data_IF_738149990644
#
_entry.id   IF_738149990644
#
_cell.length_a   1.000
_cell.length_b   1.000
_cell.length_c   1.000
_cell.angle_alpha   90.00
_cell.angle_beta   90.00
_cell.angle_gamma   90.00
#
_symmetry.space_group_name_H-M   'P 1'
#
loop_
_entity.id
_entity.type
_entity.pdbx_description
1 polymer ?
#
# COMPACT_ATOMS: atom_id res chain seq x y z
N UNK A 1 -12.09 -9.91 2.80
CA UNK A 1 -11.42 -10.83 1.51
C UNK A 1 -11.21 -9.59 0.38
N UNK A 2 -10.01 -8.56 1.18
CA UNK A 2 -10.03 -7.58 -0.17
C UNK A 2 -8.82 -7.74 -0.86
N UNK A 3 -8.81 -7.59 -1.81
CA UNK A 3 -8.09 -7.61 -2.98
C UNK A 3 -6.68 -6.78 -3.48
N UNK A 4 -5.92 -6.21 -3.35
CA UNK A 4 -4.86 -5.51 -3.40
C UNK A 4 -5.42 -4.45 -4.74
N UNK A 5 -5.47 -3.10 -4.89
CA UNK A 5 -5.82 -2.25 -5.50
C UNK A 5 -4.63 -1.78 -6.14
N UNK A 6 -4.48 -1.45 -7.21
CA UNK A 6 -3.70 -0.61 -8.23
C UNK A 6 -3.01 0.67 -7.20
N UNK A 7 -4.27 1.18 -6.94
CA UNK A 7 -3.79 2.48 -6.27
C UNK A 7 -4.48 2.24 -4.69
N UNK A 8 -3.77 1.98 -3.61
CA UNK A 8 -4.61 1.53 -2.09
C UNK A 8 -4.94 3.01 -1.95
N UNK A 9 -5.62 3.17 -0.63
CA UNK A 9 -5.98 4.84 0.16
C UNK A 9 -5.93 3.98 1.30
N UNK A 10 -5.69 5.34 2.46
CA UNK A 10 -5.82 5.11 3.78
C UNK A 10 -7.46 5.39 4.18
N UNK A 11 -7.96 4.36 5.09
CA UNK A 11 -9.31 4.79 5.55
C UNK A 11 -9.46 6.05 6.17
N UNK A 12 -10.48 6.65 5.75
CA UNK A 12 -10.52 8.17 6.63
C UNK A 12 -11.06 7.80 8.29
N UNK A 13 -11.70 6.63 8.40
CA UNK A 13 -11.85 6.54 9.82
C UNK A 13 -11.40 5.57 9.98
N UNK A 14 -10.35 5.08 10.91
CA UNK A 14 -9.60 3.97 11.41
C UNK A 14 -9.89 3.58 13.34
N UNK A 15 -9.05 2.29 13.32
CA UNK A 15 -9.14 1.58 14.68
C UNK A 15 -7.90 1.94 15.19
N UNK A 16 -7.02 2.35 14.30
CA UNK A 16 -5.13 2.80 15.04
C UNK A 16 -4.33 1.79 15.25
N UNK A 17 -5.45 0.63 14.78
CA UNK A 17 -4.22 -0.64 14.55
C UNK A 17 -3.29 -0.80 12.89
N UNK A 18 -4.05 0.07 11.81
CA UNK A 18 -4.13 -0.32 10.53
C UNK A 18 -2.34 -0.35 10.56
N UNK A 19 -1.14 0.26 11.42
CA UNK A 19 0.18 0.60 11.30
C UNK A 19 0.80 -0.91 11.92
N UNK A 20 -0.62 -1.11 13.06
CA UNK A 20 0.90 -2.29 13.82
C UNK A 20 0.21 -3.48 12.93
N UNK A 21 -0.53 -3.85 12.16
CA UNK A 21 -1.26 -4.74 11.10
C UNK A 21 -0.03 -4.77 9.69
N UNK A 22 0.30 -3.91 9.42
CA UNK A 22 0.66 -3.31 8.38
C UNK A 22 2.66 -3.65 8.27
N UNK A 23 2.44 -3.58 9.73
CA UNK A 23 4.37 -3.84 10.22
C UNK A 23 4.37 -5.58 10.26
N UNK A 24 3.55 -5.89 11.31
CA UNK A 24 3.33 -7.29 11.86
C UNK A 24 3.05 -7.81 10.52
N UNK A 25 2.57 -7.68 9.14
CA UNK A 25 2.32 -8.80 8.27
C UNK A 25 3.95 -8.73 7.31
N UNK A 26 4.70 -8.40 7.49
CA UNK A 26 6.09 -8.56 6.94
C UNK A 26 5.99 -8.42 5.49
N UNK A 27 4.53 -7.45 4.55
CA UNK A 27 4.73 -6.57 3.65
C UNK A 27 5.48 -5.44 3.46
N UNK A 28 5.30 -4.48 4.22
CA UNK A 28 6.37 -3.63 3.13
C UNK A 28 7.31 -3.66 4.04
N UNK A 29 8.31 -3.22 3.25
CA UNK A 29 9.92 -3.18 3.16
C UNK A 29 10.52 -2.33 4.58
N UNK A 30 11.07 -2.50 5.59
CA UNK A 30 11.25 -1.79 6.68
C UNK A 30 12.82 -1.86 6.95
N UNK A 31 13.31 -0.81 7.32
CA UNK A 31 14.74 -0.93 7.55
C UNK A 31 14.98 -1.64 8.99
N UNK A 32 15.82 -2.55 8.79
CA UNK A 32 16.63 -3.64 9.82
C UNK A 32 17.54 -2.41 10.32
N UNK A 33 18.49 -1.78 9.71
CA UNK A 33 19.58 -0.78 10.54
C UNK A 33 19.44 0.80 10.12
N UNK A 34 19.72 1.54 11.06
CA UNK A 34 19.73 3.11 10.82
C UNK A 34 20.66 3.41 9.33
N UNK A 35 21.09 4.43 8.92
CA UNK A 35 21.58 4.92 8.02
C UNK A 35 21.23 5.83 6.81
N UNK A 36 21.95 6.61 6.07
CA UNK A 36 21.36 7.65 4.83
C UNK A 36 21.28 6.95 3.60
N UNK A 37 19.95 7.05 3.14
CA UNK A 37 19.83 6.55 1.58
C UNK A 37 20.49 6.91 0.62
N UNK A 38 21.24 6.37 0.00
CA UNK A 38 22.21 6.67 -1.38
C UNK A 38 21.76 6.59 -2.52
N UNK A 39 21.08 5.74 -2.80
CA UNK A 39 19.87 5.26 -3.72
C UNK A 39 18.50 5.09 -3.64
N UNK A 40 17.65 5.05 -5.05
CA UNK A 40 16.33 4.63 -4.26
C UNK A 40 16.26 3.96 -6.10
N UNK A 41 15.47 3.43 -6.55
CA UNK A 41 14.66 3.04 -7.55
C UNK A 41 13.20 1.96 -6.97
N UNK A 42 12.88 1.79 -8.23
CA UNK A 42 11.82 0.36 -8.63
C UNK A 42 12.42 -0.46 -7.76
N UNK A 43 13.05 -1.08 -8.22
CA UNK A 43 13.88 -2.43 -8.12
C UNK A 43 14.50 -2.59 -6.30
N UNK A 44 15.53 -1.56 -6.26
CA UNK A 44 15.60 -1.63 -4.76
C UNK A 44 16.25 -0.55 -4.03
N UNK A 45 16.28 -0.55 -2.85
CA UNK A 45 16.74 0.51 -1.86
C UNK A 45 18.42 0.40 -1.31
N UNK A 46 18.92 1.74 -1.50
CA UNK A 46 20.63 1.37 -0.99
C UNK A 46 20.58 2.11 -0.19
N UNK A 47 21.08 1.96 0.97
CA UNK A 47 21.30 2.75 2.40
C UNK A 47 22.86 2.73 2.76
N UNK A 48 23.29 3.77 3.27
CA UNK A 48 24.65 3.70 3.83
C UNK A 48 24.84 3.56 5.68
N UNK A 49 24.59 2.92 6.05
CA UNK A 49 25.04 2.86 7.55
C UNK A 49 26.38 1.89 8.24
N UNK A 50 26.93 2.47 9.19
CA UNK A 50 27.63 2.11 10.41
C UNK A 50 29.23 1.34 9.09
N UNK A 51 29.60 2.15 8.09
CA UNK A 51 30.60 1.95 7.11
C UNK A 51 30.22 1.13 6.11
N UNK A 52 28.87 0.27 6.36
CA UNK A 52 28.62 -0.61 5.29
C UNK A 52 27.44 0.09 4.28
N UNK A 53 27.26 -0.54 3.29
CA UNK A 53 26.13 -0.22 1.94
C UNK A 53 25.27 -1.32 1.92
N UNK A 54 24.27 -1.14 2.31
CA UNK A 54 23.15 -1.92 2.37
C UNK A 54 22.33 -2.45 1.16
N UNK A 55 22.12 -3.34 0.21
CA UNK A 55 20.84 -3.37 -0.49
C UNK A 55 20.35 -3.79 -0.71
N UNK A 56 18.64 -3.29 -0.65
CA UNK A 56 17.23 -3.89 -0.42
C UNK A 56 16.35 -3.86 -1.38
N UNK A 57 16.57 -5.27 -1.96
CA UNK A 57 15.80 -5.69 -3.22
C UNK A 57 14.50 -5.47 -3.18
N UNK A 58 13.62 -4.61 -4.00
CA UNK A 58 11.89 -4.74 -3.25
C UNK A 58 11.21 -5.66 -4.60
N UNK A 59 9.80 -6.13 -3.74
CA UNK A 59 9.59 -7.16 -4.72
C UNK A 59 8.88 -6.21 -5.22
N UNK A 60 8.93 -6.86 -6.82
CA UNK A 60 7.87 -6.13 -8.19
C UNK A 60 7.14 -6.92 -9.23
N UNK A 61 5.73 -7.15 -8.60
CA UNK A 61 4.69 -7.73 -9.84
C UNK A 61 4.93 -8.98 -9.82
N UNK A 62 5.58 -9.39 -8.56
CA UNK A 62 4.84 -10.68 -8.30
C UNK A 62 3.51 -11.80 -7.47
N UNK A 63 3.53 -12.56 -8.36
CA UNK A 63 2.18 -12.79 -8.27
C UNK A 63 2.13 -14.02 -6.82
N UNK A 64 0.85 -13.48 -6.43
CA UNK A 64 0.52 -14.43 -4.55
C UNK A 64 0.10 -15.90 -4.76
N UNK A 65 -0.10 -16.53 -4.10
CA UNK A 65 -0.95 -17.59 -4.04
C UNK A 65 -2.38 -17.68 -4.28
N UNK A 66 -3.29 -16.26 -4.28
CA UNK A 66 -4.54 -16.06 -4.88
C UNK A 66 -4.44 -15.21 -5.88
N UNK A 67 -3.62 -15.21 -6.62
CA UNK A 67 -3.11 -14.50 -8.51
C UNK A 67 -3.75 -13.32 -7.96
N UNK A 68 -3.31 -12.54 -7.05
CA UNK A 68 -2.80 -10.65 -6.67
C UNK A 68 -1.70 -10.69 -7.04
N UNK A 69 -1.37 -9.48 -7.15
CA UNK A 69 -0.31 -8.73 -6.93
C UNK A 69 0.35 -8.48 -6.04
N UNK A 70 1.69 -8.88 -5.52
CA UNK A 70 2.38 -8.40 -4.21
C UNK A 70 3.54 -7.50 -5.77
N UNK A 71 3.46 -5.86 -5.06
CA UNK A 71 4.29 -5.01 -5.59
C UNK A 71 4.62 -3.75 -4.37
N UNK A 72 6.20 -3.64 -3.91
CA UNK A 72 6.33 -3.28 -3.27
C UNK A 72 6.88 -1.21 -4.12
N UNK A 73 6.52 -0.42 -3.24
CA UNK A 73 6.92 0.74 -3.76
C UNK A 73 7.59 2.08 -3.36
N UNK A 74 9.14 2.14 -3.27
CA UNK A 74 9.65 3.23 -1.88
C UNK A 74 9.00 4.21 -2.27
N UNK A 75 9.37 4.69 -0.29
CA UNK A 75 8.34 5.30 -0.12
C UNK A 75 9.27 6.86 0.27
N UNK A 76 10.69 6.73 0.22
CA UNK A 76 11.97 7.08 0.66
C UNK A 76 12.82 8.00 -0.51
N UNK A 77 13.25 9.25 -0.45
CA UNK A 77 13.79 9.63 -1.50
C UNK A 77 15.37 9.94 -1.00
N UNK A 78 16.61 9.70 -1.86
CA UNK A 78 17.87 9.80 -1.42
C UNK A 78 18.08 11.09 -0.68
N UNK A 79 18.96 10.42 0.18
CA UNK A 79 19.88 11.86 1.11
C UNK A 79 19.11 11.78 2.76
N UNK A 80 17.60 11.06 2.76
CA UNK A 80 16.74 10.86 4.20
C UNK A 80 17.70 10.26 4.64
N UNK A 81 17.80 10.41 6.05
CA UNK A 81 18.26 9.75 7.20
C UNK A 81 16.79 8.74 7.85
N UNK A 82 17.20 7.35 7.91
CA UNK A 82 16.29 6.49 8.25
C UNK A 82 16.88 5.73 9.28
N UNK A 83 16.20 5.36 9.99
CA UNK A 83 15.76 4.82 11.59
C UNK A 83 16.25 3.49 11.13
N UNK A 84 16.11 2.44 12.46
CA UNK A 84 16.22 1.39 12.86
C UNK A 84 14.34 1.04 12.67
N UNK A 85 13.89 0.18 11.71
CA UNK A 85 12.03 0.24 12.11
C UNK A 85 11.46 1.13 11.53
N UNK A 86 12.12 1.46 10.11
CA UNK A 86 11.48 2.80 9.51
C UNK A 86 10.70 1.83 8.43
N UNK A 87 9.75 2.27 7.84
CA UNK A 87 9.56 1.88 6.64
C UNK A 87 10.00 2.64 5.62
N UNK A 88 10.16 1.85 4.54
CA UNK A 88 11.00 1.91 3.27
C UNK A 88 10.59 2.22 2.15
N UNK A 89 9.39 0.93 1.88
CA UNK A 89 8.90 1.22 1.02
C UNK A 89 7.12 0.29 1.47
N UNK A 90 6.11 0.83 0.94
CA UNK A 90 4.79 0.32 0.83
C UNK A 90 4.72 -0.98 0.16
N UNK A 91 3.87 -2.14 0.63
CA UNK A 91 3.80 -3.13 -0.26
C UNK A 91 2.16 -3.17 -0.73
N UNK A 92 1.48 -4.44 -1.24
CA UNK A 92 0.40 -4.57 -1.71
C UNK A 92 -0.48 -4.25 -0.70
N UNK A 93 -1.92 -3.37 -0.82
CA UNK A 93 -2.82 -2.97 0.13
C UNK A 93 -2.09 -2.22 1.71
N UNK A 94 -1.28 -1.53 1.07
CA UNK A 94 0.14 -0.69 2.09
C UNK A 94 -0.33 0.97 2.21
N UNK A 95 -0.11 1.83 2.83
CA UNK A 95 0.01 3.11 2.07
C UNK A 95 0.35 3.93 3.19
N UNK A 96 1.29 4.65 3.32
CA UNK A 96 2.36 5.41 4.27
C UNK A 96 2.74 4.20 5.15
N UNK A 97 2.95 3.24 5.17
CA UNK A 97 2.74 2.08 6.59
C UNK A 97 1.83 1.59 7.14
N UNK A 98 0.40 2.05 6.64
CA UNK A 98 -0.34 1.68 6.94
C UNK A 98 -1.42 0.60 6.43
N UNK A 99 -2.15 -0.45 6.77
CA UNK A 99 -2.76 -1.47 5.80
C UNK A 99 -4.07 -0.39 5.42
N UNK A 100 -4.26 -0.57 3.91
CA UNK A 100 -4.78 0.28 3.10
C UNK A 100 -5.55 -0.90 2.08
N UNK A 101 -7.08 -1.33 2.60
CA UNK A 101 -7.55 -2.53 1.91
C UNK A 101 -8.81 -1.85 0.50
N UNK A 102 -8.52 -0.57 0.63
CA UNK A 102 -9.78 -0.42 -0.37
C UNK A 102 -9.25 1.17 -0.28
N UNK A 103 -10.84 2.21 -0.74
CA UNK A 103 -10.71 3.60 -1.22
C UNK A 103 -11.80 4.33 -0.22
N UNK A 104 -11.80 5.49 -0.24
CA UNK A 104 -12.68 6.33 0.55
C UNK A 104 -13.44 6.85 -0.53
N UNK A 105 -14.70 6.65 -0.66
CA UNK A 105 -15.84 6.65 -1.78
C UNK A 105 -17.28 7.73 -0.81
N UNK A 106 -17.63 8.30 -1.62
CA UNK A 106 -19.23 8.90 -1.16
C UNK A 106 -19.77 8.21 -1.44
N UNK A 107 -20.75 8.05 -0.41
CA UNK A 107 -21.88 7.46 -0.05
C UNK A 107 -23.07 8.49 -0.10
N UNK A 108 -24.49 7.81 -0.54
CA UNK A 108 -25.75 8.24 -0.56
C UNK A 108 -26.60 6.81 0.04
N UNK A 109 -27.15 7.09 0.81
CA UNK A 109 -28.44 6.51 1.73
C UNK A 109 -30.01 6.60 0.74
N UNK A 110 -30.32 6.14 -0.10
CA UNK A 110 -31.68 5.98 -0.56
C UNK A 110 -32.00 5.62 -1.54
N UNK A 111 -33.01 4.75 -1.43
CA UNK A 111 -33.66 3.94 -2.38
C UNK A 111 -33.61 4.73 -4.22
N UNK A 112 -33.25 3.89 -4.84
CA UNK A 112 -33.08 4.23 -6.57
C UNK A 112 -33.38 3.46 -7.44
N UNK A 113 -34.80 3.88 -7.81
CA UNK A 113 -35.86 3.38 -8.90
C UNK A 113 -35.82 2.04 -8.95
N UNK A 114 -35.46 1.22 -7.49
CA UNK A 114 -35.64 -0.20 -7.06
C UNK A 114 -34.13 -0.71 -7.63
N UNK A 115 -33.08 -0.34 -8.56
CA UNK A 115 -31.81 -0.73 -8.81
C UNK A 115 -30.55 -1.07 -7.14
N UNK A 116 -31.06 -0.72 -6.43
CA UNK A 116 -30.97 -1.20 -4.82
C UNK A 116 -31.18 -1.75 -4.35
N UNK A 117 -32.50 -2.59 -4.68
CA UNK A 117 -33.04 -3.38 -3.81
C UNK A 117 -32.37 -4.57 -3.29
N UNK A 118 -33.12 -4.80 -2.34
CA UNK A 118 -32.43 -5.60 -1.15
C UNK A 118 -30.79 -5.23 -0.76
N UNK A 119 -29.76 -6.19 -1.35
CA UNK A 119 -28.17 -5.83 -0.91
C UNK A 119 -27.54 -5.28 -2.10
N UNK A 120 -28.19 -4.82 -3.19
CA UNK A 120 -27.70 -4.21 -4.37
C UNK A 120 -27.12 -3.09 -4.37
N UNK A 121 -25.52 -2.81 -4.85
CA UNK A 121 -25.11 -1.64 -4.49
C UNK A 121 -24.94 -1.13 -5.68
N UNK A 122 -25.41 0.16 -6.40
CA UNK A 122 -25.32 1.03 -7.35
C UNK A 122 -23.87 1.95 -7.62
N UNK A 123 -23.07 1.67 -8.34
CA UNK A 123 -22.04 2.53 -8.39
C UNK A 123 -22.04 3.32 -9.37
N UNK A 124 -21.12 4.62 -9.39
CA UNK A 124 -20.77 5.26 -10.44
C UNK A 124 -19.99 4.76 -11.65
N UNK A 125 -19.96 5.36 -12.81
CA UNK A 125 -19.12 4.82 -14.02
C UNK A 125 -17.55 5.98 -13.32
N UNK A 126 -17.86 6.39 -12.90
CA UNK A 126 -16.35 7.43 -12.33
C UNK A 126 -15.60 6.48 -11.44
N UNK A 127 -16.02 5.38 -11.18
CA UNK A 127 -15.28 4.44 -10.63
C UNK A 127 -14.69 3.72 -11.23
N UNK A 128 -14.99 3.35 -12.76
CA UNK A 128 -14.10 2.96 -13.22
C UNK A 128 -14.11 3.08 -14.24
N UNK A 129 -14.08 4.46 -14.73
CA UNK A 129 -12.97 5.65 -15.40
C UNK A 129 -11.69 6.20 -14.74
N UNK A 130 -11.91 6.41 -13.33
CA UNK A 130 -11.00 6.87 -12.73
C UNK A 130 -10.05 5.42 -12.07
N UNK A 131 -10.53 4.36 -12.36
CA UNK A 131 -9.34 3.44 -11.61
C UNK A 131 -9.05 3.14 -10.14
N UNK A 132 -10.50 3.33 -9.84
CA UNK A 132 -10.69 3.33 -7.94
C UNK A 132 -10.92 2.10 -7.90
N UNK A 133 -11.44 0.84 -8.26
CA UNK A 133 -11.62 -0.10 -8.21
C UNK A 133 -10.78 -1.35 -8.59
N UNK A 134 -9.55 -1.15 -9.30
CA UNK A 134 -8.69 -1.86 -10.23
C UNK A 134 -7.67 -2.14 -9.72
N UNK A 135 -7.80 -3.70 -9.88
CA UNK A 135 -6.54 -4.38 -9.35
C UNK A 135 -5.92 -5.01 -10.76
N UNK A 136 -4.42 -5.84 -10.38
CA UNK A 136 -3.59 -6.09 -11.45
C UNK A 136 -3.64 -7.94 -10.64
#
# INVERSE_FOLDING_TARGET
QAVPLSRSEKCIVGTGLERQVALDSGVPAIAEHEGKIIYTDTDKIVLSGNGNTLNIPLVIYQRSNKNTCMHQKPQVRRGKCIKKGQILADGAATVGGELALGKNVLVAYMPWEGYNSEDAVLISDRLVYGDIYTSF
#
